data_IF_871647855625
#
_entry.id   IF_871647855625
#
_cell.length_a   1.000
_cell.length_b   1.000
_cell.length_c   1.000
_cell.angle_alpha   90.00
_cell.angle_beta   90.00
_cell.angle_gamma   90.00
#
_symmetry.space_group_name_H-M   'P 1'
#
loop_
_entity.id
_entity.type
_entity.pdbx_description
1 polymer ?
#
# COMPACT_ATOMS: atom_id res chain seq x y z
N UNK A 1 4.86 -8.97 -14.42
CA UNK A 1 4.36 -9.30 -12.93
C UNK A 1 4.08 -10.71 -12.29
N UNK A 2 5.04 -10.51 -11.07
CA UNK A 2 5.14 -11.59 -10.42
C UNK A 2 3.59 -11.42 -9.56
N UNK A 3 2.78 -12.87 -9.49
CA UNK A 3 1.69 -13.03 -8.45
C UNK A 3 2.54 -12.58 -7.17
N UNK A 4 1.82 -12.12 -6.62
CA UNK A 4 1.89 -12.40 -4.99
C UNK A 4 0.96 -13.90 -4.22
N UNK A 5 2.08 -14.88 -4.21
CA UNK A 5 1.77 -16.13 -3.14
C UNK A 5 0.56 -15.96 -1.88
N UNK A 6 -0.41 -16.40 -2.17
CA UNK A 6 -1.27 -16.26 -0.99
C UNK A 6 -1.80 -17.61 -0.12
N UNK A 7 -1.55 -17.44 1.16
CA UNK A 7 -1.75 -18.63 2.26
C UNK A 7 -2.69 -18.31 2.80
N UNK A 8 -3.40 -19.09 3.26
CA UNK A 8 -4.31 -19.31 4.13
C UNK A 8 -3.25 -19.44 5.52
N UNK A 9 -4.07 -18.84 6.55
CA UNK A 9 -3.45 -18.76 8.07
C UNK A 9 -4.55 -18.10 8.74
N UNK A 10 -4.86 -19.15 10.27
CA UNK A 10 -5.39 -18.88 11.02
C UNK A 10 -5.28 -17.56 11.45
N UNK A 11 -6.08 -16.59 12.06
CA UNK A 11 -5.67 -15.54 12.96
C UNK A 11 -6.14 -16.14 14.44
N UNK A 12 -5.22 -16.59 14.95
CA UNK A 12 -5.57 -17.19 16.71
C UNK A 12 -5.87 -16.07 17.20
N UNK A 13 -7.19 -16.64 17.44
CA UNK A 13 -8.07 -16.01 18.97
C UNK A 13 -9.25 -15.46 18.58
N UNK A 14 -9.46 -15.51 17.34
CA UNK A 14 -11.08 -15.95 16.47
C UNK A 14 -11.70 -16.75 15.66
N UNK A 15 -11.00 -17.11 15.51
CA UNK A 15 -11.47 -18.80 14.19
C UNK A 15 -11.77 -18.01 12.99
N UNK A 16 -11.18 -17.29 12.26
CA UNK A 16 -11.05 -16.26 11.23
C UNK A 16 -9.91 -16.85 10.32
N UNK A 17 -10.24 -17.26 9.62
CA UNK A 17 -8.92 -18.00 8.52
C UNK A 17 -8.44 -16.15 7.52
N UNK A 18 -7.63 -15.96 7.63
CA UNK A 18 -7.34 -14.81 6.81
C UNK A 18 -6.43 -15.29 5.09
N UNK A 19 -6.49 -14.80 4.40
CA UNK A 19 -5.79 -14.42 3.09
C UNK A 19 -4.17 -13.65 3.36
N UNK A 20 -3.47 -14.20 3.41
CA UNK A 20 -1.99 -13.70 3.78
C UNK A 20 -0.84 -13.76 2.49
N UNK A 21 -0.08 -12.31 1.82
CA UNK A 21 0.80 -12.76 1.24
C UNK A 21 2.06 -11.50 1.40
N UNK A 22 3.46 -12.16 0.44
CA UNK A 22 4.60 -11.67 0.71
C UNK A 22 5.33 -11.62 -0.54
N UNK A 23 5.47 -10.31 -0.53
CA UNK A 23 6.38 -9.69 -1.89
C UNK A 23 7.62 -8.86 -1.22
N UNK A 24 8.20 -8.52 -2.22
CA UNK A 24 9.31 -7.10 -2.99
C UNK A 24 9.25 -6.07 -3.08
N UNK A 25 9.65 -5.49 -3.74
CA UNK A 25 9.77 -3.98 -4.20
C UNK A 25 9.01 -4.49 -5.29
N UNK A 26 8.88 -5.39 -5.83
CA UNK A 26 8.23 -5.33 -7.67
C UNK A 26 6.92 -5.58 -7.37
N UNK A 27 6.39 -6.01 -6.36
CA UNK A 27 4.92 -6.35 -6.26
C UNK A 27 3.89 -5.15 -5.90
N UNK A 28 5.01 -3.62 -5.48
CA UNK A 28 4.56 -2.51 -5.18
C UNK A 28 4.70 -1.79 -6.72
N UNK A 29 5.05 -2.21 -7.77
CA UNK A 29 4.71 -1.49 -9.08
C UNK A 29 3.47 -1.42 -9.59
N UNK A 30 2.00 -2.14 -9.42
CA UNK A 30 0.86 -2.25 -9.56
C UNK A 30 0.28 -0.95 -8.65
N UNK A 31 0.66 -0.70 -7.41
CA UNK A 31 0.23 0.32 -6.70
C UNK A 31 0.83 1.45 -7.24
N UNK A 32 2.33 1.70 -7.18
CA UNK A 32 2.67 2.96 -8.27
C UNK A 32 2.25 3.04 -9.61
N UNK A 33 2.00 2.47 -10.10
CA UNK A 33 1.36 2.88 -11.65
C UNK A 33 -0.05 3.17 -10.90
N UNK A 34 -1.05 2.49 -10.17
CA UNK A 34 -2.61 2.89 -10.02
C UNK A 34 -2.41 4.12 -9.43
N UNK A 35 -1.61 4.61 -7.91
CA UNK A 35 -1.42 5.79 -7.53
C UNK A 35 -1.77 6.99 -8.79
N UNK A 36 -0.74 6.79 -10.04
CA UNK A 36 -0.75 7.98 -10.71
C UNK A 36 -1.91 8.08 -11.84
N UNK A 37 -2.12 6.90 -12.30
CA UNK A 37 -3.67 6.86 -13.02
C UNK A 37 -4.97 6.99 -12.56
N UNK A 38 -5.17 7.14 -11.35
CA UNK A 38 -6.11 7.62 -10.81
C UNK A 38 -5.92 8.62 -9.84
N UNK A 39 -5.02 9.60 -10.28
CA UNK A 39 -4.16 11.20 -9.78
C UNK A 39 -4.67 11.21 -8.12
N UNK A 40 -3.94 10.26 -7.32
CA UNK A 40 -4.40 10.24 -5.82
C UNK A 40 -2.88 10.09 -5.16
N UNK A 41 -1.89 10.63 -5.47
CA UNK A 41 -0.24 10.26 -4.89
C UNK A 41 -0.61 11.02 -4.02
N UNK A 42 -1.25 12.51 -3.84
CA UNK A 42 -1.00 13.35 -1.94
C UNK A 42 -1.87 12.58 -0.88
N UNK A 43 -2.56 11.84 -1.74
CA UNK A 43 -3.56 11.14 -0.66
C UNK A 43 -3.40 9.79 -0.47
N UNK A 44 -2.50 8.96 -0.92
CA UNK A 44 -1.62 8.01 -0.86
C UNK A 44 -0.26 8.38 0.20
N UNK A 45 0.20 9.39 -0.02
CA UNK A 45 1.21 9.81 0.92
C UNK A 45 1.16 10.12 1.94
N UNK A 46 -0.42 10.77 1.85
CA UNK A 46 -0.59 10.82 3.27
C UNK A 46 -0.82 9.51 4.39
N UNK A 47 -1.63 8.46 3.51
CA UNK A 47 -1.95 7.25 4.30
C UNK A 47 -0.50 7.01 4.31
N UNK A 48 0.19 6.92 3.95
CA UNK A 48 1.73 5.77 3.86
C UNK A 48 2.29 6.63 5.33
N UNK A 49 2.24 8.03 5.12
CA UNK A 49 3.23 8.73 6.32
C UNK A 49 2.29 8.56 7.45
N UNK A 50 1.04 9.09 7.48
CA UNK A 50 0.24 8.56 8.88
C UNK A 50 0.46 6.88 9.80
N UNK A 51 0.96 6.02 8.40
CA UNK A 51 1.19 4.55 8.77
C UNK A 51 2.23 4.42 9.43
N UNK A 52 3.09 4.95 9.84
CA UNK A 52 4.69 5.07 9.67
C UNK A 52 4.53 4.79 11.11
N UNK A 53 5.65 3.42 11.75
CA UNK A 53 6.33 2.99 13.07
C UNK A 53 7.79 2.76 12.55
N UNK A 54 8.45 3.54 13.05
CA UNK A 54 9.97 2.67 12.73
C UNK A 54 10.49 2.75 11.10
N UNK A 55 10.59 1.61 10.31
CA UNK A 55 10.96 1.07 9.44
C UNK A 55 10.21 0.75 8.54
N UNK A 56 8.80 0.34 9.40
CA UNK A 56 7.31 -0.11 8.83
C UNK A 56 6.21 1.23 8.35
N UNK A 57 5.76 0.93 7.39
CA UNK A 57 4.41 1.61 7.18
C UNK A 57 3.36 0.66 7.28
N UNK A 58 2.13 1.48 7.65
CA UNK A 58 0.55 0.03 7.32
C UNK A 58 -0.49 1.12 7.06
N UNK A 59 -1.02 0.54 6.03
CA UNK A 59 -2.15 0.96 5.68
C UNK A 59 -3.46 0.36 5.00
N UNK A 60 -4.34 0.82 4.74
CA UNK A 60 -5.55 0.08 4.27
C UNK A 60 -6.01 0.01 3.23
N UNK A 61 -6.93 -0.54 2.14
CA UNK A 61 -7.24 -0.40 0.74
C UNK A 61 -8.24 -1.03 0.78
N UNK A 62 -9.17 -0.02 0.17
CA UNK A 62 -11.12 -0.91 -0.15
C UNK A 62 -10.71 -2.45 -0.75
N UNK A 63 -11.06 -3.82 -0.65
CA UNK A 63 -11.39 -4.60 -1.09
C UNK A 63 -12.02 -4.52 -2.36
N UNK A 64 -13.72 -4.33 -2.13
CA UNK A 64 -14.52 -4.38 -3.13
C UNK A 64 -13.89 -3.03 -4.35
N UNK A 65 -13.00 -1.88 -4.34
CA UNK A 65 -12.46 -1.62 -4.75
C UNK A 65 -11.27 -1.81 -5.96
N UNK A 66 -10.87 -2.77 -5.01
CA UNK A 66 -9.35 -3.58 -5.50
C UNK A 66 -10.00 -4.78 -6.53
N UNK A 67 -11.26 -5.53 -6.42
CA UNK A 67 -11.50 -6.36 -6.88
C UNK A 67 -12.12 -5.83 -8.58
N UNK A 68 -12.38 -4.54 -8.75
CA UNK A 68 -12.87 -3.98 -9.92
C UNK A 68 -11.51 -3.70 -10.52
N UNK A 69 -10.05 -3.98 -9.79
CA UNK A 69 -8.63 -3.15 -10.64
C UNK A 69 -8.47 -1.85 -9.98
N UNK A 70 -9.07 -0.79 -9.27
CA UNK A 70 -9.15 0.11 -8.66
C UNK A 70 -8.37 0.51 -7.29
N UNK A 71 -7.94 1.67 -7.09
CA UNK A 71 -7.42 1.64 -5.76
C UNK A 71 -8.24 3.23 -4.74
N UNK A 72 -8.60 2.30 -3.53
CA UNK A 72 -9.27 3.59 -2.80
C UNK A 72 -8.89 3.36 -1.38
N UNK A 73 -8.61 4.21 -0.55
CA UNK A 73 -8.34 3.75 1.08
C UNK A 73 -9.94 4.40 1.75
N UNK A 74 -10.11 3.48 2.38
CA UNK A 74 -11.24 3.17 3.11
C UNK A 74 -12.00 4.31 4.41
N UNK A 75 -12.60 5.43 4.37
CA UNK A 75 -12.59 6.03 5.25
C UNK A 75 -13.01 5.53 6.81
N UNK A 76 -13.22 4.24 6.67
CA UNK A 76 -13.92 3.49 7.86
C UNK A 76 -13.71 1.95 7.88
N UNK A 77 -14.28 1.14 8.54
CA UNK A 77 -14.71 0.08 8.88
C UNK A 77 -15.45 -0.51 7.33
N UNK A 78 -14.94 -1.03 6.77
CA UNK A 78 -16.26 -1.96 5.07
C UNK A 78 -16.78 -3.00 5.93
N UNK A 79 -17.94 -3.45 5.36
CA UNK A 79 -18.53 -4.32 5.56
C UNK A 79 -18.01 -6.11 5.15
N UNK A 80 -17.45 -6.23 4.29
CA UNK A 80 -16.25 -7.54 4.02
C UNK A 80 -14.90 -7.06 4.17
N UNK A 81 -14.91 -6.38 5.12
CA UNK A 81 -13.24 -5.78 5.58
C UNK A 81 -12.29 -5.40 4.51
N UNK A 82 -11.50 -4.72 4.70
CA UNK A 82 -10.33 -3.85 3.83
C UNK A 82 -9.29 -4.79 3.72
N UNK A 83 -8.21 -4.37 2.37
CA UNK A 83 -6.72 -5.27 2.52
C UNK A 83 -5.99 -4.56 3.46
N UNK A 84 -5.55 -5.34 4.33
CA UNK A 84 -4.09 -4.69 5.06
C UNK A 84 -3.04 -4.88 4.61
N UNK A 85 -2.22 -3.57 3.92
CA UNK A 85 -0.75 -3.73 3.70
C UNK A 85 0.09 -3.04 4.33
N UNK A 86 0.93 -3.39 4.85
CA UNK A 86 2.46 -3.69 5.88
C UNK A 86 3.55 -3.46 4.51
N UNK A 87 3.87 -2.62 4.76
CA UNK A 87 5.61 -2.46 4.23
C UNK A 87 6.49 -2.04 5.52
N UNK A 88 7.36 -3.30 5.20
CA UNK A 88 8.66 -2.93 6.20
C UNK A 88 10.09 -3.06 5.24
N UNK A 89 11.11 -1.73 5.69
CA UNK A 89 11.98 -1.50 5.36
C UNK A 89 13.57 -1.51 6.07
N UNK A 90 14.90 -1.93 5.40
CA UNK A 90 15.80 -2.41 6.49
C UNK A 90 16.21 -1.25 7.71
N UNK A 91 15.64 -0.12 7.16
CA UNK A 91 15.93 1.10 8.43
C UNK A 91 14.75 2.30 7.75
N UNK A 92 14.33 3.53 8.52
CA UNK A 92 13.69 4.42 8.43
C UNK A 92 14.11 5.48 7.12
N UNK A 93 15.24 5.39 7.02
CA UNK A 93 15.69 5.87 6.12
C UNK A 93 15.70 5.44 4.58
N UNK A 94 15.67 4.06 4.28
CA UNK A 94 14.84 3.32 3.49
C UNK A 94 13.70 3.64 3.24
N UNK A 95 12.75 2.82 4.23
CA UNK A 95 11.39 3.08 4.21
C UNK A 95 11.37 4.50 3.73
N UNK A 96 11.56 5.80 3.67
CA UNK A 96 11.42 7.13 3.47
C UNK A 96 11.52 6.85 1.98
N UNK A 97 12.96 5.98 1.55
CA UNK A 97 13.08 6.12 -0.12
C UNK A 97 11.77 5.36 -0.67
N UNK A 98 11.15 4.52 -0.34
CA UNK A 98 9.90 3.63 -0.58
C UNK A 98 8.68 4.50 -0.74
N UNK A 99 8.83 5.54 0.26
CA UNK A 99 7.29 6.14 -0.13
C UNK A 99 7.68 7.26 -0.98
N UNK A 100 8.46 7.62 -0.86
CA UNK A 100 8.98 8.57 -1.92
C UNK A 100 8.91 8.17 -3.23
N UNK A 101 9.32 7.02 -3.82
CA UNK A 101 9.24 6.25 -4.49
C UNK A 101 7.74 5.70 -5.18
N UNK A 102 6.88 5.32 -4.07
CA UNK A 102 5.82 4.83 -4.33
C UNK A 102 4.45 6.22 -4.46
N UNK A 103 4.79 7.07 -3.98
CA UNK A 103 4.20 8.87 -3.37
C UNK A 103 4.96 9.74 -3.32
N UNK A 104 5.54 10.10 -4.66
CA UNK A 104 6.51 11.13 -4.58
C UNK A 104 5.63 12.83 -4.33
N UNK A 105 6.12 13.78 -4.00
CA UNK A 105 5.64 15.02 -3.87
C UNK A 105 5.22 15.48 -4.52
N UNK A 106 3.76 16.42 -4.98
CA UNK A 106 3.42 16.98 -6.05
C UNK A 106 2.97 18.15 -5.97
N UNK A 107 2.93 18.58 -7.29
CA UNK A 107 3.13 20.78 -7.70
C UNK A 107 1.82 20.43 -8.55
N UNK A 108 0.46 20.68 -8.36
CA UNK A 108 -1.07 21.07 -8.71
C UNK A 108 -0.94 19.77 -9.79
N UNK A 109 -0.39 18.23 -9.05
CA UNK A 109 -1.20 17.43 -9.59
C UNK A 109 0.17 16.47 -10.12
N UNK A 110 1.13 17.06 -10.18
CA UNK A 110 2.20 16.41 -10.92
C UNK A 110 3.87 15.82 -9.87
N UNK A 111 4.10 15.30 -10.00
CA UNK A 111 5.66 14.60 -9.29
C UNK A 111 6.46 15.40 -9.44
N UNK A 112 7.21 16.36 -8.25
CA UNK A 112 8.30 16.94 -8.23
C UNK A 112 9.45 16.49 -8.70
N UNK A 113 9.92 15.22 -8.23
CA UNK A 113 10.71 14.40 -8.70
C UNK A 113 10.36 12.50 -8.63
N UNK A 114 11.05 12.04 -9.84
CA UNK A 114 10.59 11.11 -9.74
C UNK A 114 11.97 10.24 -9.60
N UNK A 115 12.25 9.23 -8.48
CA UNK A 115 13.25 8.64 -8.17
C UNK A 115 12.97 7.17 -8.63
N UNK A 116 13.68 6.42 -9.22
CA UNK A 116 13.79 4.84 -9.36
C UNK A 116 14.49 4.11 -8.01
N UNK A 117 13.99 2.96 -7.79
CA UNK A 117 14.12 1.79 -6.82
C UNK A 117 14.77 0.42 -7.84
#
# INVERSE_FOLDING_TARGET
>A
MIPVELKLQDSGDSGSTGLYGEGDLESLRKLHLLFREEEILDTARGMLLNGIKGSTTEFRLSKQVAFVGKVNFPAGRESLGSIHVGITAGSDNELQRVIDWLTPQTINGEPVEEIEL
#
